data_IF_393537214607
#
_entry.id   IF_393537214607
#
_cell.length_a   1.000
_cell.length_b   1.000
_cell.length_c   1.000
_cell.angle_alpha   90.00
_cell.angle_beta   90.00
_cell.angle_gamma   90.00
#
_symmetry.space_group_name_H-M   'P 1'
#
loop_
_entity.id
_entity.type
_entity.pdbx_description
1 polymer ?
#
# COMPACT_ATOMS: atom_id res chain seq x y z
N UNK A 1 -7.47 -7.32 57.13
CA UNK A 1 -6.99 -6.40 56.37
C UNK A 1 -6.54 -6.98 55.26
N UNK A 2 -7.41 -6.97 53.98
CA UNK A 2 -6.62 -7.33 52.51
C UNK A 2 -6.81 -5.79 51.66
N UNK A 3 -5.69 -5.33 51.48
CA UNK A 3 -6.44 -4.15 50.49
C UNK A 3 -6.21 -4.88 48.87
N UNK A 4 -7.56 -4.22 48.69
CA UNK A 4 -7.99 -4.53 47.57
C UNK A 4 -6.82 -4.12 46.44
N UNK A 5 -6.16 -4.42 45.09
CA UNK A 5 -5.57 -3.70 44.53
C UNK A 5 -6.97 -2.84 43.62
N UNK A 6 -6.50 -1.49 43.97
CA UNK A 6 -7.69 -0.94 43.10
C UNK A 6 -6.93 -0.37 41.42
N UNK A 7 -7.53 -1.32 40.25
CA UNK A 7 -6.63 -0.95 39.41
C UNK A 7 -6.60 0.82 38.97
N UNK A 8 -5.59 0.84 38.57
CA UNK A 8 -4.88 1.83 38.48
C UNK A 8 -5.70 2.90 37.51
N UNK A 9 -6.16 3.76 37.50
CA UNK A 9 -7.21 4.49 36.92
C UNK A 9 -6.24 4.88 35.04
N UNK A 10 -7.02 4.45 33.91
CA UNK A 10 -6.16 5.23 32.91
C UNK A 10 -5.54 6.31 32.50
N UNK A 11 -4.55 6.79 32.80
CA UNK A 11 -4.39 8.30 32.75
C UNK A 11 -4.24 8.31 31.09
N UNK A 12 -4.84 9.59 30.83
CA UNK A 12 -5.38 10.29 29.84
C UNK A 12 -4.65 11.67 29.82
N UNK A 13 -3.45 11.80 28.83
CA UNK A 13 -2.58 12.89 28.83
C UNK A 13 -3.44 13.49 27.42
N UNK A 14 -3.61 14.62 27.39
CA UNK A 14 -3.95 15.47 26.06
C UNK A 14 -2.67 16.73 25.70
N UNK A 15 -2.13 16.72 24.38
CA UNK A 15 -1.57 18.15 24.17
C UNK A 15 -2.50 18.87 23.00
N UNK A 16 -2.36 20.10 22.94
CA UNK A 16 -2.93 20.99 21.70
C UNK A 16 -1.82 20.83 20.97
N UNK A 17 -2.29 20.25 19.59
CA UNK A 17 -1.52 20.86 18.15
C UNK A 17 -1.88 22.26 17.62
N UNK A 18 -1.30 22.41 16.44
CA UNK A 18 -1.73 23.22 15.73
C UNK A 18 -3.23 23.04 14.89
N UNK A 19 -4.05 24.11 14.77
CA UNK A 19 -5.11 23.90 13.37
C UNK A 19 -6.55 23.36 14.39
N UNK A 20 -6.18 23.60 15.90
CA UNK A 20 -7.06 22.51 16.45
C UNK A 20 -7.13 20.87 16.98
N UNK A 21 -6.24 20.76 16.06
CA UNK A 21 -5.95 19.24 16.84
C UNK A 21 -5.33 18.48 18.01
N UNK A 22 -5.41 17.05 18.35
CA UNK A 22 -4.93 17.07 19.64
C UNK A 22 -4.03 15.62 19.60
N UNK A 23 -2.98 15.61 20.25
CA UNK A 23 -2.42 14.91 21.12
C UNK A 23 -3.06 13.64 22.06
N UNK A 24 -3.75 12.08 21.94
CA UNK A 24 -3.44 12.15 23.52
C UNK A 24 -3.06 11.09 23.38
N UNK A 25 -2.64 11.21 24.72
CA UNK A 25 -2.10 9.81 25.19
C UNK A 25 -2.76 9.21 26.45
N UNK A 26 -3.00 7.35 26.13
CA UNK A 26 -3.85 6.83 26.96
C UNK A 26 -3.06 5.76 27.69
N UNK A 27 -2.58 5.61 28.61
CA UNK A 27 -2.11 4.40 29.41
C UNK A 27 -2.61 3.60 29.76
N UNK A 28 -2.77 2.73 30.13
CA UNK A 28 -3.58 1.42 30.30
C UNK A 28 -2.53 0.06 30.71
N UNK A 29 -2.85 -0.62 31.75
CA UNK A 29 -1.98 -1.61 32.01
C UNK A 29 -1.69 -2.52 31.22
N UNK A 30 -2.09 -2.84 29.76
CA UNK A 30 -1.97 -4.08 28.84
C UNK A 30 -1.48 -3.29 27.81
N UNK A 31 -1.93 -1.95 27.66
CA UNK A 31 -1.59 -1.40 26.47
C UNK A 31 -1.45 -0.11 26.95
N UNK A 32 -0.65 0.88 25.87
CA UNK A 32 -0.24 2.18 25.44
C UNK A 32 -0.65 2.67 24.02
N UNK A 33 -1.30 3.93 24.00
CA UNK A 33 -2.53 3.99 22.38
C UNK A 33 -2.21 5.87 22.79
N UNK A 34 -1.11 6.33 21.77
CA UNK A 34 -0.85 7.08 21.18
C UNK A 34 -1.81 7.89 20.01
N UNK A 35 -2.91 9.36 20.22
CA UNK A 35 -3.66 9.45 19.23
C UNK A 35 -3.59 11.16 18.50
N UNK A 36 -3.68 11.13 17.23
CA UNK A 36 -3.93 12.57 16.61
C UNK A 36 -5.55 12.59 16.42
N UNK A 37 -5.77 13.54 16.98
CA UNK A 37 -7.56 13.71 16.65
C UNK A 37 -7.43 15.19 16.07
N UNK A 38 -7.98 15.11 14.86
CA UNK A 38 -8.46 16.18 14.28
C UNK A 38 -10.03 17.00 15.13
N UNK A 39 -10.16 18.02 15.02
CA UNK A 39 -11.00 18.96 15.03
C UNK A 39 -12.54 18.78 14.99
N UNK A 40 -12.77 17.70 14.30
CA UNK A 40 -14.34 16.90 13.96
C UNK A 40 -14.24 15.89 15.05
N UNK A 41 -13.12 15.73 15.53
CA UNK A 41 -13.20 14.02 16.38
C UNK A 41 -12.69 12.91 15.94
N UNK A 42 -12.50 13.05 14.84
CA UNK A 42 -12.03 12.05 13.99
C UNK A 42 -10.59 12.03 13.74
N UNK A 43 -10.41 10.61 14.11
CA UNK A 43 -9.14 10.44 14.61
C UNK A 43 -7.90 10.18 13.01
N UNK A 44 -7.22 11.38 12.93
CA UNK A 44 -6.31 10.74 12.14
C UNK A 44 -5.08 9.77 12.31
N UNK A 45 -4.16 9.64 13.29
CA UNK A 45 -3.50 8.10 13.41
C UNK A 45 -3.40 8.56 14.75
N UNK A 46 -3.21 6.40 14.77
CA UNK A 46 -3.20 5.83 16.22
C UNK A 46 -2.32 5.24 15.90
N UNK A 47 -1.26 5.19 17.48
CA UNK A 47 -0.20 4.49 17.49
C UNK A 47 -1.18 3.46 18.90
N UNK A 48 -0.93 2.31 18.75
CA UNK A 48 -1.32 1.04 19.70
C UNK A 48 0.31 0.30 19.95
N UNK A 49 0.32 0.58 21.54
CA UNK A 49 1.46 -0.32 21.86
C UNK A 49 1.24 -1.18 22.35
N UNK A 50 1.23 -2.90 22.30
CA UNK A 50 0.34 -3.93 23.25
C UNK A 50 1.97 -4.63 23.65
N UNK A 51 1.97 -5.97 23.99
CA UNK A 51 2.76 -6.54 24.64
C UNK A 51 3.34 -7.67 23.14
N UNK A 52 1.85 -7.62 22.28
CA UNK A 52 2.16 -8.49 21.16
C UNK A 52 2.79 -7.87 19.89
N UNK A 53 3.05 -6.04 19.97
CA UNK A 53 4.07 -5.41 19.14
C UNK A 53 3.19 -3.82 19.36
N UNK A 54 3.64 -2.59 18.02
CA UNK A 54 2.72 -1.93 17.70
C UNK A 54 2.46 -2.00 16.54
N UNK A 55 1.15 -1.26 16.90
CA UNK A 55 0.31 -1.40 15.71
C UNK A 55 -0.02 0.29 15.13
N UNK A 56 0.29 1.11 13.71
CA UNK A 56 0.32 2.15 13.15
C UNK A 56 -1.34 1.67 12.49
N UNK A 57 -2.30 3.15 12.64
CA UNK A 57 -3.04 2.73 12.22
C UNK A 57 -3.40 4.65 12.09
N UNK A 58 -3.80 4.61 10.35
CA UNK A 58 -3.66 6.23 9.78
C UNK A 58 -5.66 5.90 9.05
N UNK A 59 -6.19 7.01 9.71
CA UNK A 59 -7.16 7.20 9.40
C UNK A 59 -7.52 8.72 8.94
N UNK A 60 -8.45 8.96 7.69
CA UNK A 60 -8.47 10.23 7.50
C UNK A 60 -8.71 10.34 5.69
N UNK A 61 -9.51 11.77 5.29
CA UNK A 61 -9.33 12.03 4.06
C UNK A 61 -8.28 11.37 2.97
N UNK A 62 -7.44 11.50 3.26
CA UNK A 62 -5.82 11.50 2.77
C UNK A 62 -4.77 11.01 3.56
N UNK A 63 -3.59 10.51 2.96
CA UNK A 63 -2.53 10.05 3.30
C UNK A 63 -1.35 10.13 2.47
N UNK A 64 -0.40 10.81 2.95
CA UNK A 64 1.11 10.86 2.09
C UNK A 64 2.29 10.50 2.81
N UNK A 65 2.67 9.60 2.11
CA UNK A 65 4.32 9.39 2.31
C UNK A 65 5.34 9.48 1.71
N UNK A 66 5.68 10.94 1.63
CA UNK A 66 6.99 11.51 1.07
C UNK A 66 8.02 11.50 1.86
N UNK A 67 9.85 11.23 0.99
CA UNK A 67 10.74 11.07 1.07
C UNK A 67 11.77 11.92 0.48
N UNK A 68 12.39 12.41 0.42
CA UNK A 68 13.90 12.92 -0.62
C UNK A 68 14.63 11.89 -0.73
N UNK A 69 14.76 11.11 0.44
CA UNK A 69 15.82 9.85 0.37
C UNK A 69 15.24 8.57 0.16
N UNK A 70 15.67 7.44 0.11
CA UNK A 70 14.82 6.39 -0.32
C UNK A 70 13.72 5.49 0.71
N UNK A 71 12.75 5.16 0.55
CA UNK A 71 12.27 4.30 1.37
C UNK A 71 12.10 3.04 1.25
N UNK A 72 12.22 2.21 2.36
CA UNK A 72 12.22 1.02 1.98
C UNK A 72 11.13 0.11 3.06
N UNK A 73 10.44 -0.65 2.53
CA UNK A 73 8.89 -1.15 3.42
C UNK A 73 9.58 -3.13 3.35
N UNK A 74 9.82 -3.17 4.23
CA UNK A 74 10.30 -5.10 4.88
C UNK A 74 8.96 -5.56 5.57
N UNK A 75 8.39 -6.32 5.51
CA UNK A 75 7.41 -7.30 6.12
C UNK A 75 7.80 -9.12 5.89
N UNK A 76 7.29 -10.24 6.73
CA UNK A 76 6.72 -11.38 6.27
C UNK A 76 5.90 -11.17 5.43
N UNK A 77 5.13 -10.45 5.46
CA UNK A 77 3.55 -10.61 4.16
C UNK A 77 3.67 -8.93 4.00
N UNK A 78 3.54 -8.51 3.17
CA UNK A 78 2.60 -6.91 2.06
C UNK A 78 1.80 -7.29 1.32
N UNK A 79 0.91 -6.78 1.79
CA UNK A 79 -1.25 -6.32 1.10
C UNK A 79 -0.64 -5.05 1.05
N UNK A 80 -1.57 -5.05 -0.67
CA UNK A 80 -1.85 -3.88 -0.94
C UNK A 80 -3.55 -3.43 -1.71
N UNK A 81 -4.05 -2.90 -0.57
CA UNK A 81 -5.35 -3.14 -1.27
C UNK A 81 -6.20 -1.37 -1.89
N UNK A 82 -6.56 -1.18 -3.09
CA UNK A 82 -7.10 -0.06 -3.38
C UNK A 82 -8.62 -0.01 -4.00
N UNK A 83 -9.68 -0.07 -3.28
CA UNK A 83 -10.60 0.33 -3.49
C UNK A 83 -11.35 0.55 -5.11
N UNK A 84 -10.96 1.66 -5.66
CA UNK A 84 -10.58 2.40 -6.64
C UNK A 84 -9.75 2.29 -7.41
N UNK A 85 -8.73 1.68 -6.98
CA UNK A 85 -7.17 1.37 -7.99
C UNK A 85 -6.16 1.02 -7.61
N UNK A 86 -5.06 1.12 -7.70
CA UNK A 86 -3.59 1.18 -7.53
C UNK A 86 -2.71 1.76 -8.64
N UNK A 87 -2.03 2.67 -8.56
CA UNK A 87 -1.12 3.20 -9.48
C UNK A 87 0.33 2.82 -9.16
N UNK A 88 1.08 2.72 -10.02
CA UNK A 88 2.83 3.29 -9.80
C UNK A 88 3.42 3.70 -10.89
N UNK A 89 4.01 4.10 -10.28
CA UNK A 89 4.95 5.23 -11.70
C UNK A 89 6.13 4.99 -11.34
N UNK A 90 7.31 5.30 -12.17
CA UNK A 90 8.82 5.36 -11.79
C UNK A 90 9.30 6.58 -13.06
N UNK A 91 10.09 7.29 -12.95
CA UNK A 91 10.72 7.79 -13.84
C UNK A 91 11.71 7.15 -14.59
N UNK A 92 12.31 6.22 -13.62
CA UNK A 92 13.65 5.01 -13.84
C UNK A 92 13.14 4.16 -13.89
N UNK A 93 14.23 2.68 -13.33
CA UNK A 93 13.81 1.52 -13.70
C UNK A 93 12.36 1.22 -12.11
N UNK A 94 11.52 -0.24 -12.65
CA UNK A 94 10.96 -0.66 -11.95
C UNK A 94 11.06 -2.00 -12.31
N UNK A 95 11.39 -3.28 -10.82
CA UNK A 95 11.49 -4.88 -11.09
C UNK A 95 10.60 -4.98 -9.96
N UNK A 96 10.39 -6.20 -10.37
CA UNK A 96 9.22 -7.00 -9.54
C UNK A 96 10.15 -8.77 -9.88
N UNK A 97 10.22 -9.30 -8.71
CA UNK A 97 11.00 -10.19 -8.74
C UNK A 97 10.07 -11.31 -7.26
N UNK A 98 9.85 -12.73 -7.60
CA UNK A 98 9.45 -13.50 -7.09
C UNK A 98 10.28 -14.55 -7.16
N UNK A 99 10.41 -15.35 -5.53
CA UNK A 99 11.01 -16.60 -5.98
C UNK A 99 10.21 -17.53 -6.07
N UNK A 100 9.11 -17.59 -6.14
CA UNK A 100 8.23 -18.90 -5.85
C UNK A 100 7.07 -18.42 -7.51
N UNK A 101 5.41 -18.52 -7.31
CA UNK A 101 5.03 -17.77 -8.49
C UNK A 101 4.73 -16.48 -8.11
N UNK A 102 5.04 -16.21 -9.88
CA UNK A 102 4.19 -14.52 -10.08
C UNK A 102 2.71 -14.56 -10.61
N UNK A 103 1.96 -14.34 -10.30
CA UNK A 103 0.40 -14.09 -10.78
C UNK A 103 -0.25 -12.59 -10.46
N UNK A 104 -0.90 -12.30 -12.02
CA UNK A 104 -1.41 -11.20 -12.44
C UNK A 104 -2.62 -11.69 -12.93
N UNK A 105 -3.51 -11.44 -12.59
CA UNK A 105 -5.30 -11.21 -13.28
C UNK A 105 -5.73 -10.10 -13.15
N UNK A 106 -6.67 -9.63 -14.33
CA UNK A 106 -7.46 -8.67 -14.60
C UNK A 106 -8.54 -9.34 -16.00
N UNK A 107 -9.29 -8.19 -15.79
CA UNK A 107 -10.55 -8.69 -16.93
C UNK A 107 -9.64 -8.33 -18.23
N UNK A 108 -8.51 -7.24 -18.32
CA UNK A 108 -7.83 -6.56 -19.59
C UNK A 108 -6.47 -6.27 -18.63
N UNK A 109 -5.62 -7.11 -19.52
CA UNK A 109 -4.11 -6.72 -19.31
C UNK A 109 -3.36 -6.34 -20.51
N UNK A 110 -2.84 -5.02 -20.07
CA UNK A 110 -1.94 -4.64 -21.79
C UNK A 110 -0.27 -4.28 -21.45
N UNK A 111 0.28 -5.38 -22.24
CA UNK A 111 2.14 -5.31 -22.37
C UNK A 111 2.16 -4.62 -23.05
N UNK A 112 3.33 -3.15 -23.27
CA UNK A 112 3.34 -2.68 -23.80
C UNK A 112 4.75 -1.82 -23.73
N UNK A 113 5.87 -2.17 -24.46
CA UNK A 113 7.37 -1.23 -24.73
C UNK A 113 6.70 -0.46 -25.75
N UNK A 114 7.27 0.79 -25.36
CA UNK A 114 7.01 1.87 -26.95
C UNK A 114 7.96 1.63 -27.35
N UNK A 115 9.11 2.12 -26.80
CA UNK A 115 10.48 2.08 -28.03
C UNK A 115 10.95 0.93 -27.39
N UNK A 116 11.18 -0.34 -27.27
CA UNK A 116 12.37 -1.47 -26.69
C UNK A 116 11.16 -2.54 -27.32
N UNK A 117 11.40 -3.90 -26.15
CA UNK A 117 10.91 -5.08 -26.80
C UNK A 117 10.25 -5.51 -26.22
N UNK A 118 9.18 -6.46 -25.43
CA UNK A 118 8.39 -7.05 -24.73
C UNK A 118 9.27 -8.34 -24.94
N UNK A 119 10.52 -8.66 -23.96
CA UNK A 119 10.66 -10.21 -23.89
C UNK A 119 9.93 -11.27 -22.14
N UNK A 120 9.47 -12.31 -23.57
CA UNK A 120 9.45 -13.55 -22.58
C UNK A 120 10.21 -14.55 -22.67
N UNK A 121 10.39 -14.97 -21.32
CA UNK A 121 11.58 -16.52 -21.42
C UNK A 121 10.67 -17.40 -20.19
N UNK A 122 11.26 -18.24 -20.89
CA UNK A 122 10.47 -19.25 -19.82
C UNK A 122 11.36 -20.43 -19.89
N UNK A 123 11.83 -21.83 -19.43
CA UNK A 123 12.88 -22.53 -18.89
C UNK A 123 12.00 -23.59 -19.58
N UNK A 124 10.78 -23.80 -19.42
CA UNK A 124 10.01 -24.78 -20.05
C UNK A 124 9.07 -24.35 -20.91
N UNK A 125 7.96 -24.14 -21.16
CA UNK A 125 7.04 -23.40 -21.97
C UNK A 125 6.78 -22.34 -21.68
N UNK A 126 5.96 -21.40 -22.86
CA UNK A 126 5.16 -20.12 -23.06
C UNK A 126 3.88 -20.79 -23.31
N UNK A 127 2.76 -20.93 -22.93
CA UNK A 127 1.45 -21.57 -22.90
C UNK A 127 0.81 -20.21 -23.02
N UNK A 128 0.39 -19.99 -24.54
CA UNK A 128 -0.54 -18.62 -24.55
C UNK A 128 -2.24 -19.43 -25.64
N UNK A 129 -3.04 -19.57 -24.39
CA UNK A 129 -4.61 -20.02 -24.53
C UNK A 129 -5.30 -19.01 -24.54
N UNK A 130 -6.28 -18.72 -25.91
CA UNK A 130 -7.39 -17.93 -26.36
C UNK A 130 -8.31 -18.37 -27.50
N UNK A 131 -9.68 -17.77 -27.11
CA UNK A 131 -10.07 -18.05 -28.58
C UNK A 131 -9.81 -17.46 -30.10
N UNK A 132 -8.88 -16.60 -29.35
CA UNK A 132 -8.65 -15.31 -30.90
C UNK A 132 -6.76 -15.14 -30.42
N UNK A 133 -5.86 -15.90 -30.88
CA UNK A 133 -4.45 -15.69 -30.50
C UNK A 133 -3.98 -15.20 -32.02
N UNK A 134 -3.42 -13.75 -31.96
CA UNK A 134 -2.91 -12.83 -33.04
C UNK A 134 -1.50 -12.70 -33.07
N UNK A 135 -0.65 -13.14 -33.71
CA UNK A 135 0.58 -12.70 -34.15
C UNK A 135 1.24 -11.57 -35.32
N UNK A 136 2.36 -10.81 -35.02
CA UNK A 136 2.20 -10.24 -36.31
C UNK A 136 1.22 -9.51 -36.74
N UNK A 137 -0.39 -9.02 -36.78
CA UNK A 137 -1.49 -8.26 -36.96
C UNK A 137 -0.40 -6.47 -36.37
N UNK A 138 -0.77 -6.28 -37.68
CA UNK A 138 -1.03 -4.79 -37.30
C UNK A 138 -2.56 -4.12 -37.03
N UNK A 139 -2.19 -3.56 -35.64
CA UNK A 139 -3.55 -2.70 -35.48
C UNK A 139 -4.28 -2.04 -36.35
N UNK A 140 -5.23 -2.42 -36.85
CA UNK A 140 -6.32 -2.12 -37.77
C UNK A 140 -6.35 -0.57 -37.88
N UNK A 141 -6.03 -0.04 -36.35
CA UNK A 141 -5.97 1.70 -35.71
C UNK A 141 -5.01 2.23 -36.24
N UNK A 142 -3.67 1.43 -36.37
CA UNK A 142 -2.60 2.01 -36.72
C UNK A 142 -1.95 2.16 -38.44
N UNK A 143 -2.83 1.80 -38.93
CA UNK A 143 -2.50 0.59 -40.20
C UNK A 143 -3.13 1.84 -41.60
N UNK A 144 -3.19 3.47 -41.08
CA UNK A 144 -4.17 3.94 -42.07
C UNK A 144 -3.25 5.39 -42.59
N UNK A 145 -1.51 4.75 -42.12
CA UNK A 145 -0.56 5.73 -42.87
C UNK A 145 -0.14 4.82 -44.33
N UNK A 146 -0.42 5.98 -45.59
CA UNK A 146 0.31 5.43 -46.90
C UNK A 146 1.18 4.75 -46.67
N UNK A 147 1.72 3.11 -47.35
CA UNK A 147 3.21 3.00 -47.92
C UNK A 147 3.16 3.18 -49.07
N UNK A 148 3.81 4.21 -49.49
CA UNK A 148 4.50 4.28 -51.07
C UNK A 148 4.51 2.84 -52.04
#
# INVERSE_FOLDING_TARGET
MSTRDEPAEPGVETLKLIGDHALEVRRGPESSVLRIVAPDGKLGISIAITREGMKLSLEGANVELSTSGSLAIRADELSLHGERGISMTTSGDAAIRAAGDLRSEARIQTIEAKLGNVNVKANDDVCLDGERVRLNCPDPRLAGGRRP
#
